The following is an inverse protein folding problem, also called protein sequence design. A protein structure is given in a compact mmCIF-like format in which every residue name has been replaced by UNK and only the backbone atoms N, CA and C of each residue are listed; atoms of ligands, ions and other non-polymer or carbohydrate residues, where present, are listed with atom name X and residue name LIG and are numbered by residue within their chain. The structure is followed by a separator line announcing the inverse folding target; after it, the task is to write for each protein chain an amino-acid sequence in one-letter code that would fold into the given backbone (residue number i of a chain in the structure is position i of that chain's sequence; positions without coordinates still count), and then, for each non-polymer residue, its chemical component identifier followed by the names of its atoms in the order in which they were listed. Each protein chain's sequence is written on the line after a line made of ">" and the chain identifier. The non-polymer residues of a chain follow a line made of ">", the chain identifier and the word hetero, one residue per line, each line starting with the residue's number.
data_IF_762883929643
#
_entry.id   IF_762883929643
#
_cell.length_a   1.000
_cell.length_b   1.000
_cell.length_c   1.000
_cell.angle_alpha   90.00
_cell.angle_beta   90.00
_cell.angle_gamma   90.00
#
_symmetry.space_group_name_H-M   'P 1'
#
loop_
_entity.id
_entity.type
_entity.pdbx_description
1 polymer ?
#
# COMPACT_ATOMS: atom_id res chain seq x y z
N UNK A 1 -11.92 -19.44 -20.34
CA UNK A 1 -12.14 -18.49 -20.78
C UNK A 1 -11.19 -17.73 -21.28
N UNK A 2 -11.94 -16.58 -22.47
CA UNK A 2 -10.92 -15.12 -22.87
C UNK A 2 -10.38 -14.53 -22.32
N UNK A 3 -8.91 -14.32 -22.51
CA UNK A 3 -8.13 -12.90 -21.84
C UNK A 3 -8.84 -11.79 -21.43
N UNK A 4 -9.40 -11.31 -23.09
CA UNK A 4 -10.39 -10.48 -22.72
C UNK A 4 -11.36 -10.24 -22.06
N UNK A 5 -12.62 -11.88 -22.00
CA UNK A 5 -13.74 -11.37 -21.07
C UNK A 5 -13.77 -11.94 -19.87
N UNK A 6 -12.17 -12.11 -19.34
CA UNK A 6 -11.48 -12.19 -17.58
C UNK A 6 -11.15 -11.22 -17.38
N UNK A 7 -9.92 -10.00 -18.06
CA UNK A 7 -10.21 -8.68 -18.00
C UNK A 7 -11.19 -7.82 -18.02
N UNK A 8 -12.17 -7.52 -18.37
CA UNK A 8 -13.88 -7.36 -18.81
C UNK A 8 -14.23 -7.35 -17.77
N UNK A 9 -14.87 -8.45 -17.02
CA UNK A 9 -15.27 -8.88 -15.86
C UNK A 9 -14.35 -8.23 -14.46
N UNK A 10 -12.71 -8.31 -14.63
CA UNK A 10 -12.68 -8.12 -13.75
C UNK A 10 -12.42 -6.61 -13.56
N UNK A 11 -12.04 -5.73 -14.87
CA UNK A 11 -11.67 -4.23 -14.02
C UNK A 11 -12.62 -3.33 -14.07
N UNK A 12 -12.80 -2.48 -13.27
CA UNK A 12 -14.14 -1.48 -12.99
C UNK A 12 -13.66 0.21 -13.54
N UNK A 13 -12.59 0.42 -13.94
CA UNK A 13 -12.26 1.58 -14.64
C UNK A 13 -11.02 1.14 -16.28
N UNK A 14 -10.87 1.66 -17.16
CA UNK A 14 -9.59 1.60 -17.81
C UNK A 14 -8.36 1.61 -17.51
N UNK A 15 -7.81 2.40 -16.50
CA UNK A 15 -6.67 1.95 -15.31
C UNK A 15 -6.57 1.24 -15.17
N UNK A 16 -7.41 0.22 -14.33
CA UNK A 16 -7.60 -0.89 -13.57
C UNK A 16 -7.18 -2.07 -15.01
N UNK A 17 -8.31 -1.56 -15.60
CA UNK A 17 -7.99 -2.65 -16.82
C UNK A 17 -6.33 -3.15 -17.73
N UNK A 18 -5.73 -1.62 -17.61
CA UNK A 18 -4.38 -1.76 -18.18
C UNK A 18 -3.49 -2.21 -16.67
N UNK A 19 -3.56 -1.92 -15.52
CA UNK A 19 -3.16 -2.72 -14.58
C UNK A 19 -2.99 -4.28 -14.64
N UNK A 20 -4.14 -4.89 -14.58
CA UNK A 20 -4.36 -6.19 -14.96
C UNK A 20 -4.14 -6.72 -16.00
N UNK A 21 -4.17 -6.25 -17.16
CA UNK A 21 -3.26 -6.50 -18.51
C UNK A 21 -2.15 -6.85 -18.38
N UNK A 22 -1.37 -5.85 -17.39
CA UNK A 22 -0.05 -6.04 -17.27
C UNK A 22 0.08 -7.64 -16.01
N UNK A 23 -0.32 -7.33 -14.73
CA UNK A 23 -0.48 -8.41 -14.44
C UNK A 23 -0.51 -9.79 -15.11
N UNK A 24 -1.55 -9.71 -15.88
CA UNK A 24 -1.69 -11.18 -17.04
C UNK A 24 -0.41 -11.44 -17.47
N UNK A 25 0.37 -10.38 -18.36
CA UNK A 25 1.75 -10.72 -19.25
C UNK A 25 2.33 -10.61 -18.09
N UNK A 26 2.82 -10.20 -17.00
CA UNK A 26 3.75 -10.62 -16.10
C UNK A 26 3.65 -12.40 -15.35
N UNK A 27 2.46 -12.88 -15.56
CA UNK A 27 2.12 -13.98 -14.86
C UNK A 27 2.60 -14.93 -16.19
N UNK A 28 2.08 -14.79 -17.40
CA UNK A 28 2.25 -15.49 -18.37
C UNK A 28 3.77 -15.41 -18.95
N UNK A 29 4.38 -14.48 -18.79
CA UNK A 29 5.99 -14.51 -19.25
C UNK A 29 6.65 -15.37 -18.33
N UNK A 30 6.21 -15.19 -16.84
CA UNK A 30 7.33 -15.69 -16.26
C UNK A 30 6.78 -17.51 -16.19
N UNK A 31 5.79 -17.94 -16.40
CA UNK A 31 5.22 -19.39 -16.91
C UNK A 31 5.81 -20.02 -18.48
N UNK A 32 5.83 -18.92 -19.08
CA UNK A 32 6.14 -19.80 -20.29
C UNK A 32 7.59 -19.36 -20.88
N UNK A 33 8.42 -18.31 -19.95
CA UNK A 33 9.99 -18.63 -20.44
C UNK A 33 10.47 -18.82 -19.20
N UNK A 34 9.98 -19.29 -17.94
CA UNK A 34 10.30 -19.74 -16.72
C UNK A 34 11.44 -18.83 -16.29
N UNK A 35 11.21 -17.90 -15.85
CA UNK A 35 12.09 -16.53 -15.59
C UNK A 35 11.40 -15.87 -14.78
N UNK A 36 11.65 -15.18 -13.50
CA UNK A 36 10.88 -14.34 -12.45
C UNK A 36 10.42 -13.36 -13.30
N UNK A 37 9.65 -12.82 -13.21
CA UNK A 37 8.99 -11.48 -13.40
C UNK A 37 8.37 -10.54 -12.37
N UNK A 38 8.16 -9.25 -12.28
CA UNK A 38 7.84 -8.64 -11.61
C UNK A 38 6.66 -7.26 -12.11
N UNK A 39 5.77 -7.00 -11.80
CA UNK A 39 5.27 -5.46 -12.02
C UNK A 39 5.99 -4.30 -11.41
N UNK A 40 5.60 -3.23 -11.66
CA UNK A 40 5.91 -2.25 -11.31
C UNK A 40 5.40 -2.22 -9.97
N UNK A 41 5.28 -1.34 -8.63
CA UNK A 41 4.73 -0.94 -7.57
C UNK A 41 3.79 -0.26 -7.65
N UNK A 42 2.95 -0.99 -6.96
CA UNK A 42 1.27 -1.25 -6.34
C UNK A 42 0.94 -0.38 -5.26
N UNK A 43 0.19 0.28 -5.22
CA UNK A 43 -0.68 1.36 -4.43
C UNK A 43 -1.42 -0.19 -3.55
N UNK A 44 -2.05 0.01 -2.79
CA UNK A 44 -2.78 -1.13 -1.82
C UNK A 44 -3.86 -1.62 -2.50
N UNK A 45 -5.04 -0.43 -3.11
CA UNK A 45 -6.18 -0.34 -3.70
C UNK A 45 -5.53 -1.49 -4.85
N UNK A 46 -4.08 -0.87 -5.73
CA UNK A 46 -4.16 -2.11 -6.97
C UNK A 46 -3.78 -3.46 -6.85
N UNK A 47 -2.92 -4.01 -5.38
CA UNK A 47 -2.77 -4.75 -4.66
C UNK A 47 -4.17 -5.40 -4.55
N UNK A 48 -5.36 -5.13 -4.59
CA UNK A 48 -6.02 -6.00 -3.86
C UNK A 48 -7.10 -6.07 -5.37
N UNK A 49 -7.07 -5.33 -6.09
CA UNK A 49 -7.64 -5.43 -7.50
C UNK A 49 -6.29 -6.29 -8.02
N UNK A 50 -4.99 -6.74 -8.20
CA UNK A 50 -4.46 -7.92 -8.73
C UNK A 50 -4.88 -8.74 -8.12
N UNK A 51 -5.00 -8.75 -6.39
CA UNK A 51 -5.44 -10.05 -5.78
C UNK A 51 -6.48 -11.26 -6.02
N UNK A 52 -7.32 -9.85 -6.42
CA UNK A 52 -8.89 -10.54 -6.69
C UNK A 52 -8.84 -11.31 -8.38
N UNK A 53 -8.19 -10.39 -9.03
CA UNK A 53 -7.84 -11.09 -10.60
C UNK A 53 -6.64 -12.67 -10.62
N UNK A 54 -5.93 -12.38 -9.64
CA UNK A 54 -5.35 -13.69 -9.44
C UNK A 54 -6.34 -14.76 -8.86
N UNK A 55 -6.64 -14.54 -8.54
CA UNK A 55 -8.29 -15.62 -7.75
C UNK A 55 -9.23 -15.98 -8.95
N UNK A 56 -9.48 -15.23 -9.89
CA UNK A 56 -9.87 -15.42 -11.49
C UNK A 56 -9.64 -16.20 -11.99
N UNK A 57 -8.21 -15.93 -12.03
CA UNK A 57 -7.38 -16.75 -12.73
C UNK A 57 -6.91 -18.19 -12.41
N UNK A 58 -7.24 -18.79 -10.95
CA UNK A 58 -6.98 -19.97 -9.98
C UNK A 58 -5.62 -19.59 -10.34
N UNK A 59 -4.77 -18.48 -10.09
CA UNK A 59 -2.77 -18.40 -9.78
C UNK A 59 -2.64 -17.53 -8.61
N UNK A 60 -3.76 -17.64 -7.85
CA UNK A 60 -3.79 -17.16 -6.30
C UNK A 60 -2.66 -17.41 -5.46
N UNK A 61 -1.82 -18.55 -5.87
CA UNK A 61 -0.34 -18.92 -5.21
C UNK A 61 0.55 -18.65 -5.79
N UNK A 62 0.37 -18.14 -7.19
CA UNK A 62 1.53 -17.68 -8.18
C UNK A 62 2.28 -16.43 -7.95
N UNK A 63 1.46 -15.81 -7.01
CA UNK A 63 2.17 -14.44 -6.57
C UNK A 63 2.78 -13.83 -5.28
N UNK A 64 3.69 -13.59 -5.20
CA UNK A 64 4.13 -12.90 -3.95
C UNK A 64 3.80 -11.33 -3.49
N UNK A 65 3.32 -10.76 -3.29
CA UNK A 65 3.58 -9.23 -2.60
C UNK A 65 4.54 -8.63 -1.99
N UNK A 66 5.76 -8.26 -2.59
CA UNK A 66 6.95 -7.76 -1.59
C UNK A 66 7.30 -6.19 -1.84
N UNK A 67 7.50 -5.17 -1.01
CA UNK A 67 8.18 -4.21 -1.18
C UNK A 67 9.10 -3.43 -0.51
N UNK A 68 9.94 -4.72 -0.14
CA UNK A 68 11.56 -4.66 0.18
C UNK A 68 11.58 -4.26 2.06
N UNK A 69 10.59 -4.46 2.46
CA UNK A 69 10.60 -5.03 4.29
C UNK A 69 9.14 -5.42 4.37
N UNK A 70 9.28 -5.77 5.65
CA UNK A 70 7.94 -6.16 6.34
C UNK A 70 6.67 -4.73 6.92
N UNK A 71 5.34 -4.71 6.23
CA UNK A 71 4.76 -3.72 6.54
C UNK A 71 4.65 -3.09 5.41
N UNK A 72 5.62 -3.05 4.18
CA UNK A 72 5.32 -2.18 3.00
C UNK A 72 4.10 -1.88 2.38
N UNK A 73 3.29 -0.52 2.30
CA UNK A 73 2.86 -0.04 1.79
C UNK A 73 2.50 -0.14 0.65
N UNK A 74 3.28 0.20 -0.36
CA UNK A 74 3.78 -0.02 -2.15
C UNK A 74 4.23 -1.04 -2.00
N UNK A 75 3.71 -2.63 -2.63
CA UNK A 75 4.50 -3.77 -3.53
C UNK A 75 4.39 -3.85 -4.62
N UNK A 76 5.82 -4.70 -5.40
CA UNK A 76 5.34 -5.31 -6.61
C UNK A 76 4.79 -6.61 -6.22
N UNK A 77 3.94 -6.85 -7.15
CA UNK A 77 3.85 -8.36 -7.40
C UNK A 77 5.01 -9.84 -8.20
N UNK A 78 5.37 -10.20 -8.14
CA UNK A 78 6.65 -10.98 -7.66
C UNK A 78 5.87 -12.50 -8.41
N UNK A 79 6.05 -12.70 -9.45
CA UNK A 79 6.10 -14.39 -10.01
C UNK A 79 7.06 -14.85 -10.11
N UNK A 80 7.39 -15.85 -9.45
CA UNK A 80 8.28 -16.82 -9.80
C UNK A 80 8.05 -18.48 -10.06
N UNK A 81 9.07 -18.37 -11.27
CA UNK A 81 9.60 -20.25 -11.80
C UNK A 81 9.44 -21.20 -10.81
N UNK A 82 9.09 -22.27 -11.38
CA UNK A 82 8.75 -23.47 -10.30
C UNK A 82 10.58 -24.06 -9.49
N UNK A 83 11.60 -23.30 -10.48
CA UNK A 83 12.74 -23.79 -9.87
C UNK A 83 12.97 -22.73 -8.48
N UNK A 84 12.47 -21.63 -8.17
CA UNK A 84 12.80 -20.38 -7.40
C UNK A 84 11.71 -20.33 -6.38
N UNK A 85 12.09 -20.97 -4.96
CA UNK A 85 10.98 -20.90 -3.99
C UNK A 85 11.17 -20.06 -3.15
N UNK A 86 11.95 -18.28 -3.45
CA UNK A 86 12.11 -17.17 -2.84
C UNK A 86 12.66 -16.01 -3.57
N UNK A 87 11.89 -14.89 -4.04
CA UNK A 87 12.41 -14.09 -4.09
C UNK A 87 14.14 -13.73 -3.93
N UNK A 88 15.05 -13.64 -5.12
CA UNK A 88 16.33 -13.38 -4.62
C UNK A 88 17.44 -11.91 -4.40
N UNK A 89 16.27 -11.31 -4.00
CA UNK A 89 16.09 -9.58 -3.38
C UNK A 89 17.08 -8.63 -4.56
N UNK A 90 16.83 -8.99 -5.91
CA UNK A 90 17.30 -8.44 -6.80
C UNK A 90 15.64 -7.30 -7.51
N UNK A 91 14.75 -7.84 -7.04
CA UNK A 91 13.47 -6.88 -7.58
C UNK A 91 13.23 -5.38 -6.83
N UNK A 92 13.93 -5.05 -5.66
CA UNK A 92 13.74 -4.10 -5.46
C UNK A 92 15.01 -3.59 -4.75
N UNK A 93 15.62 -2.28 -5.35
CA UNK A 93 16.85 -1.36 -4.64
C UNK A 93 16.45 -0.47 -3.63
N UNK A 94 17.21 0.32 -3.02
CA UNK A 94 17.02 1.33 -1.94
C UNK A 94 17.83 2.22 -1.96
N UNK A 95 17.42 3.29 -1.94
CA UNK A 95 18.13 4.62 -1.79
C UNK A 95 18.48 4.86 -0.77
N UNK A 96 19.47 5.69 -0.09
CA UNK A 96 19.42 7.15 0.83
C UNK A 96 19.31 8.11 0.26
N UNK A 97 18.49 9.32 0.76
CA UNK A 97 18.48 10.94 0.64
C UNK A 97 18.72 11.57 1.46
N UNK A 98 19.72 12.29 2.13
CA UNK A 98 20.37 12.87 3.04
C UNK A 98 20.07 14.50 2.44
N UNK A 99 19.65 15.49 3.17
CA UNK A 99 19.43 17.00 2.81
C UNK A 99 21.00 17.53 3.29
N UNK A 100 21.71 18.28 2.83
CA UNK A 100 22.94 18.75 3.12
C UNK A 100 23.11 19.97 4.07
N UNK A 101 21.90 20.55 4.15
CA UNK A 101 21.72 21.24 5.13
C UNK A 101 20.93 20.83 5.94
N UNK A 102 20.30 19.42 6.76
CA UNK A 102 19.90 19.25 7.77
C UNK A 102 18.79 19.24 7.58
N UNK A 103 18.30 20.40 6.52
CA UNK A 103 16.56 20.58 7.08
C UNK A 103 15.82 19.45 6.87
N UNK A 104 14.50 19.53 7.22
CA UNK A 104 13.32 18.59 7.44
C UNK A 104 12.42 18.81 6.44
N UNK A 105 12.33 17.80 5.52
CA UNK A 105 11.49 17.57 4.22
C UNK A 105 10.28 16.61 4.35
N UNK A 106 9.21 17.00 3.78
CA UNK A 106 8.26 15.62 3.80
C UNK A 106 7.84 14.89 2.65
N UNK A 107 7.07 14.09 2.94
CA UNK A 107 7.20 13.10 2.05
C UNK A 107 6.52 13.19 0.57
N UNK A 108 5.69 14.71 0.75
CA UNK A 108 5.24 15.32 -0.41
C UNK A 108 6.52 16.06 -0.74
N UNK A 109 7.42 16.88 -0.64
CA UNK A 109 8.88 17.10 -0.92
C UNK A 109 9.60 15.80 -1.28
N UNK A 110 9.71 14.77 -1.10
CA UNK A 110 10.39 14.08 -1.77
C UNK A 110 9.64 13.61 -3.16
N UNK A 111 8.64 13.14 -2.68
CA UNK A 111 7.75 12.60 -4.00
C UNK A 111 7.66 13.59 -5.06
N UNK A 112 7.53 14.75 -4.82
CA UNK A 112 7.60 16.04 -5.59
C UNK A 112 8.77 16.02 -6.69
N UNK A 113 9.68 15.94 -6.07
CA UNK A 113 11.60 15.87 -6.45
C UNK A 113 11.31 14.77 -7.17
N UNK A 114 11.11 13.07 -7.06
CA UNK A 114 11.10 11.72 -8.27
C UNK A 114 10.20 12.30 -9.18
N UNK A 115 8.80 12.50 -8.93
CA UNK A 115 7.94 12.78 -10.21
C UNK A 115 8.40 14.25 -11.12
N UNK A 116 9.30 15.03 -10.58
CA UNK A 116 9.57 16.17 -11.33
C UNK A 116 10.92 15.59 -12.94
N UNK A 117 11.60 14.44 -11.82
CA UNK A 117 12.72 13.73 -12.76
C UNK A 117 12.36 13.13 -13.64
N UNK A 118 10.57 12.93 -13.71
CA UNK A 118 10.13 12.37 -15.11
C UNK A 118 9.96 10.86 -14.34
N UNK A 119 9.83 10.53 -13.27
CA UNK A 119 9.58 9.15 -12.31
C UNK A 119 8.66 8.39 -12.77
N UNK A 120 7.93 7.65 -12.76
CA UNK A 120 6.53 7.50 -12.47
C UNK A 120 6.28 6.72 -11.54
N UNK A 121 5.10 7.08 -10.44
CA UNK A 121 4.66 6.06 -9.08
C UNK A 121 4.98 4.73 -9.34
N UNK A 122 4.50 3.82 -10.70
CA UNK A 122 5.12 2.74 -10.68
C UNK A 122 6.66 2.10 -10.46
N UNK A 123 7.26 3.05 -10.59
CA UNK A 123 8.70 3.01 -10.18
C UNK A 123 9.21 3.34 -8.76
N UNK A 124 8.46 3.89 -8.31
CA UNK A 124 9.05 4.17 -6.63
C UNK A 124 7.90 3.37 -5.42
N UNK A 125 8.33 3.01 -4.70
CA UNK A 125 7.80 2.11 -3.87
C UNK A 125 7.56 2.95 -2.61
N UNK A 126 7.53 2.95 -0.97
CA UNK A 126 8.23 3.25 0.17
C UNK A 126 8.49 4.77 -0.27
N UNK A 127 8.27 5.76 0.65
CA UNK A 127 9.44 6.72 0.93
C UNK A 127 9.23 6.88 2.11
N UNK A 128 10.62 6.62 2.75
CA UNK A 128 10.81 6.24 4.39
C UNK A 128 11.23 7.59 4.84
N UNK A 129 10.72 8.57 5.60
CA UNK A 129 10.85 10.01 5.65
C UNK A 129 11.66 9.90 7.10
N UNK A 130 13.07 10.57 7.32
CA UNK A 130 13.53 10.56 8.44
C UNK A 130 14.34 12.02 8.74
N UNK A 131 15.25 11.56 10.09
CA UNK A 131 15.34 12.95 10.05
C UNK A 131 16.51 13.71 9.74
N UNK A 132 16.45 14.75 8.74
CA UNK A 132 17.47 15.55 7.78
C UNK A 132 17.49 14.70 6.21
N UNK A 133 16.65 13.79 5.91
CA UNK A 133 16.67 12.86 4.87
C UNK A 133 15.41 12.03 4.64
N UNK A 134 15.42 11.02 3.18
CA UNK A 134 14.43 9.57 3.42
C UNK A 134 15.23 8.71 3.15
N UNK A 135 14.76 7.44 2.98
CA UNK A 135 15.22 6.47 2.09
C UNK A 135 13.96 6.04 1.78
N UNK A 136 14.23 5.62 0.12
CA UNK A 136 13.41 5.52 -1.26
C UNK A 136 13.71 3.95 -1.97
N UNK A 137 12.60 3.20 -1.14
CA UNK A 137 12.54 1.62 -2.41
C UNK A 137 12.04 2.16 -3.47
N UNK A 138 12.74 1.75 -5.03
CA UNK A 138 12.72 1.87 -5.93
C UNK A 138 12.81 0.43 -7.03
N UNK A 139 12.51 0.40 -8.58
CA UNK A 139 12.68 -0.46 -9.03
C UNK A 139 14.18 -0.30 -9.64
N UNK A 140 14.89 -1.74 -9.67
CA UNK A 140 16.46 -1.65 -9.49
C UNK A 140 16.92 -0.74 -10.79
N UNK A 141 15.97 -0.65 -12.20
CA UNK A 141 16.71 0.03 -13.41
C UNK A 141 16.66 1.87 -12.99
N UNK A 142 16.36 2.30 -11.93
CA UNK A 142 16.32 3.54 -11.79
C UNK A 142 17.43 3.77 -10.68
N UNK A 143 18.09 2.94 -9.94
CA UNK A 143 18.95 3.19 -9.38
C UNK A 143 20.57 4.38 -9.45
N UNK A 144 20.28 3.74 -10.39
CA UNK A 144 22.02 4.57 -11.11
C UNK A 144 21.66 6.03 -11.35
N UNK A 145 20.42 5.80 -12.30
CA UNK A 145 19.59 7.37 -12.88
C UNK A 145 19.57 8.32 -11.64
N UNK A 146 19.09 7.97 -10.35
CA UNK A 146 18.82 8.64 -9.15
C UNK A 146 20.14 8.73 -8.58
N UNK A 147 20.93 8.20 -8.26
CA UNK A 147 22.61 8.37 -7.81
C UNK A 147 23.06 9.86 -8.91
N UNK A 148 22.62 9.83 -10.51
CA UNK A 148 23.22 10.56 -10.91
C UNK A 148 22.84 12.11 -11.27
N UNK A 149 21.62 11.82 -11.12
CA UNK A 149 20.49 12.92 -11.45
C UNK A 149 19.34 13.87 -10.12
N UNK A 150 19.67 12.98 -8.95
CA UNK A 150 18.48 13.34 -7.99
C UNK A 150 19.49 14.11 -6.57
N UNK A 151 19.65 15.29 -7.09
CA UNK A 151 20.44 16.09 -6.15
C UNK A 151 20.00 17.16 -5.46
N UNK A 152 18.41 17.28 -5.99
CA UNK A 152 17.21 18.50 -4.67
C UNK A 152 16.32 18.03 -4.76
N UNK A 153 15.53 18.40 -3.64
CA UNK A 153 14.24 18.48 -3.05
C UNK A 153 13.35 19.94 -2.69
N UNK A 154 12.33 19.87 -3.31
CA UNK A 154 12.25 21.31 -2.57
C UNK A 154 13.47 22.30 -2.70
N UNK A 155 13.79 23.23 -1.78
CA UNK A 155 15.10 24.05 -1.65
C UNK A 155 16.08 23.47 -1.07
N UNK A 156 15.93 22.22 -0.64
CA UNK A 156 17.20 21.68 0.24
C UNK A 156 18.17 20.81 -1.16
N UNK A 157 19.21 20.71 -1.23
CA UNK A 157 20.46 20.07 -1.96
C UNK A 157 20.62 18.38 -1.27
N UNK A 158 20.81 17.23 -2.07
CA UNK A 158 20.71 16.09 -1.68
C UNK A 158 21.86 15.41 -1.80
N UNK A 159 21.98 14.59 -0.89
CA UNK A 159 24.09 13.46 -1.44
C UNK A 159 22.82 12.17 -1.24
N UNK A 160 22.45 11.37 -2.20
CA UNK A 160 21.97 10.40 -2.62
C UNK A 160 22.98 8.83 -2.67
N UNK A 161 22.79 8.25 -2.17
CA UNK A 161 23.63 7.00 -1.61
C UNK A 161 23.00 5.87 -1.96
N UNK A 162 23.27 4.72 -2.53
CA UNK A 162 22.59 3.11 -2.15
C UNK A 162 22.29 2.90 -0.87
N UNK A 163 21.40 1.81 -0.77
CA UNK A 163 21.08 1.74 0.09
C UNK A 163 20.35 0.49 0.49
N UNK A 164 21.41 -0.56 1.00
CA UNK A 164 21.13 -2.17 1.31
C UNK A 164 19.85 -2.18 1.47
N UNK A 165 18.83 -3.40 1.25
CA UNK A 165 17.93 -3.30 2.27
C UNK A 165 17.59 -3.79 3.16
N UNK A 166 18.73 -4.60 3.74
CA UNK A 166 19.15 -4.79 5.36
C UNK A 166 19.41 -3.79 6.29
N UNK A 167 19.57 -2.54 5.46
CA UNK A 167 20.34 -1.16 6.51
C UNK A 167 19.03 -0.22 7.02
N UNK A 168 18.09 -0.56 6.19
CA UNK A 168 16.61 -0.17 5.94
C UNK A 168 16.27 0.45 7.30
N UNK A 169 15.95 1.82 7.84
CA UNK A 169 15.31 2.18 9.25
C UNK A 169 14.14 2.01 8.66
N UNK A 170 13.38 1.19 9.56
CA UNK A 170 12.01 1.42 9.13
C UNK A 170 11.27 2.36 10.25
N UNK A 171 10.84 3.50 9.64
CA UNK A 171 9.98 4.37 11.22
C UNK A 171 8.56 3.19 11.46
N UNK A 172 8.99 2.91 12.84
CA UNK A 172 8.19 2.42 13.60
C UNK A 172 6.72 3.15 13.56
N UNK A 173 5.77 3.35 12.62
CA UNK A 173 4.40 3.64 12.76
C UNK A 173 4.46 4.21 14.29
N UNK A 174 3.52 5.30 14.79
CA UNK A 174 3.81 5.15 15.89
C UNK A 174 2.07 5.29 15.83
N UNK A 175 1.52 4.06 16.54
CA UNK A 175 -0.24 3.51 16.97
C UNK A 175 -0.34 3.74 18.14
N UNK A 176 -1.59 4.01 18.31
CA UNK A 176 -2.32 4.02 19.01
C UNK A 176 -3.64 2.92 19.21
N UNK A 177 -3.33 2.09 20.18
CA UNK A 177 -4.32 0.78 20.62
C UNK A 177 -5.61 1.16 21.39
N UNK A 178 -6.29 1.41 20.85
CA UNK A 178 -7.85 1.51 21.12
C UNK A 178 -8.71 0.53 21.33
N UNK A 179 -9.13 0.07 22.64
CA UNK A 179 -10.41 -0.84 23.01
C UNK A 179 -11.61 0.00 23.41
N UNK A 180 -12.65 -0.52 22.45
CA UNK A 180 -13.77 0.30 22.37
C UNK A 180 -14.68 -0.69 22.62
N UNK A 181 -15.98 -0.61 23.12
CA UNK A 181 -17.21 -1.18 22.71
C UNK A 181 -17.87 -0.58 21.56
N UNK A 182 -18.51 -1.22 20.03
CA UNK A 182 -19.62 -0.92 19.61
C UNK A 182 -20.87 -1.88 19.40
N UNK A 183 -22.03 -1.44 19.04
CA UNK A 183 -23.39 -1.69 18.98
C UNK A 183 -23.73 -2.90 17.73
N UNK A 184 -22.96 -2.98 16.90
CA UNK A 184 -22.27 -3.59 15.40
C UNK A 184 -21.46 -3.48 15.01
N UNK A 185 -21.20 -4.41 13.78
CA UNK A 185 -19.88 -4.36 13.41
C UNK A 185 -19.96 -3.35 12.02
N UNK A 186 -20.95 -2.37 11.86
CA UNK A 186 -21.07 -1.16 10.81
C UNK A 186 -20.09 -0.57 10.78
N UNK A 187 -19.61 -0.22 9.49
CA UNK A 187 -18.53 0.96 9.63
C UNK A 187 -18.69 2.10 10.27
N UNK A 188 -20.11 2.71 10.41
CA UNK A 188 -20.25 3.68 11.01
C UNK A 188 -20.12 4.25 12.56
N UNK A 189 -20.19 2.70 13.08
CA UNK A 189 -19.72 2.40 14.49
C UNK A 189 -18.55 2.05 14.40
N UNK A 190 -17.70 1.58 13.84
CA UNK A 190 -16.32 1.08 13.97
C UNK A 190 -15.63 2.37 13.64
N UNK A 191 -15.82 2.90 12.57
CA UNK A 191 -15.23 4.44 12.10
C UNK A 191 -15.22 5.50 13.42
N UNK A 192 -16.69 5.59 13.98
CA UNK A 192 -16.63 6.53 15.16
C UNK A 192 -15.64 5.81 16.31
N UNK A 193 -15.41 4.67 16.76
CA UNK A 193 -14.72 4.14 17.59
C UNK A 193 -13.42 4.54 17.30
N UNK A 194 -12.69 3.83 16.19
CA UNK A 194 -10.97 4.05 15.91
C UNK A 194 -11.14 5.73 15.69
N UNK A 195 -11.63 6.21 15.37
CA UNK A 195 -11.30 8.11 15.18
C UNK A 195 -12.03 9.25 15.97
N UNK A 196 -12.81 8.62 16.82
CA UNK A 196 -13.50 9.61 18.24
C UNK A 196 -14.29 10.15 17.52
N UNK A 197 -15.14 9.97 16.81
CA UNK A 197 -16.19 10.50 16.30
C UNK A 197 -17.35 10.66 16.67
N UNK A 198 -18.44 11.13 16.48
CA UNK A 198 -20.04 10.83 16.88
C UNK A 198 -20.28 10.12 15.31
N UNK A 199 -21.39 9.08 15.58
CA UNK A 199 -21.87 8.29 14.76
C UNK A 199 -22.48 8.88 13.52
N UNK A 200 -22.98 9.61 14.05
CA UNK A 200 -23.43 10.82 12.67
C UNK A 200 -22.21 11.77 11.65
N UNK A 201 -21.29 11.98 12.36
CA UNK A 201 -20.34 12.50 11.76
C UNK A 201 -19.34 11.12 10.77
N UNK A 202 -19.59 9.82 11.46
CA UNK A 202 -18.89 9.30 11.01
C UNK A 202 -19.59 8.90 10.08
N UNK A 203 -21.10 8.53 9.88
CA UNK A 203 -21.89 8.36 8.94
C UNK A 203 -21.79 9.32 7.79
N UNK A 204 -21.76 10.54 7.70
CA UNK A 204 -21.46 11.60 7.26
C UNK A 204 -20.46 11.47 6.28
N UNK A 205 -19.34 10.80 7.01
CA UNK A 205 -17.87 10.81 5.93
C UNK A 205 -17.87 9.39 5.48
N UNK A 206 -18.75 8.61 5.51
CA UNK A 206 -18.86 7.42 4.41
C UNK A 206 -19.66 8.10 3.12
N UNK A 207 -20.95 8.74 3.81
CA UNK A 207 -22.09 8.83 2.20
C UNK A 207 -20.81 10.23 1.52
N UNK A 208 -20.16 10.67 2.07
CA UNK A 208 -19.24 12.06 1.10
C UNK A 208 -18.15 10.79 0.36
N UNK A 209 -18.09 9.94 0.78
CA UNK A 209 -16.83 8.92 -0.11
C UNK A 209 -15.67 9.34 0.62
N UNK A 210 -15.16 10.13 1.86
CA UNK A 210 -14.02 10.04 2.42
C UNK A 210 -13.32 8.75 3.08
N UNK A 211 -14.29 7.64 3.19
CA UNK A 211 -13.58 6.60 3.83
C UNK A 211 -13.48 5.27 2.67
N UNK A 212 -12.63 4.46 2.81
CA UNK A 212 -12.15 3.26 2.38
C UNK A 212 -12.08 2.54 3.06
N UNK A 213 -12.52 1.31 2.80
CA UNK A 213 -12.45 0.02 3.39
C UNK A 213 -11.47 -1.09 2.30
N UNK A 214 -10.34 -1.30 2.70
CA UNK A 214 -9.21 -2.16 2.45
C UNK A 214 -8.96 -1.21 1.27
N UNK A 215 -8.77 -0.05 1.60
CA UNK A 215 -8.47 1.03 0.32
C UNK A 215 -9.80 1.32 -1.20
N UNK A 216 -10.69 0.46 -1.16
CA UNK A 216 -12.14 0.70 -1.56
C UNK A 216 -13.16 1.83 -1.02
N UNK A 217 -13.13 2.87 -1.49
CA UNK A 217 -14.15 3.68 -1.43
C UNK A 217 -15.33 3.14 -1.17
N UNK A 218 -16.06 3.36 0.10
CA UNK A 218 -17.05 3.07 0.73
C UNK A 218 -18.14 4.06 0.80
N UNK A 219 -19.66 4.27 0.40
CA UNK A 219 -20.15 5.55 0.74
C UNK A 219 -21.68 4.62 1.55
N UNK A 220 -21.56 3.36 2.04
CA UNK A 220 -22.37 2.31 3.01
C UNK A 220 -22.02 2.78 4.02
N UNK A 221 -22.89 3.43 4.95
CA UNK A 221 -22.54 3.59 6.42
C UNK A 221 -22.86 2.61 7.09
N UNK A 222 -23.79 1.34 6.73
CA UNK A 222 -24.22 -0.03 7.12
C UNK A 222 -23.34 -1.04 6.63
N UNK A 223 -22.47 -0.70 6.22
CA UNK A 223 -21.44 -1.54 5.58
C UNK A 223 -20.89 -2.83 6.60
N UNK A 224 -21.04 -3.66 6.94
CA UNK A 224 -20.25 -4.93 7.46
C UNK A 224 -18.68 -4.78 7.39
N UNK A 225 -18.17 -4.62 8.63
CA UNK A 225 -16.38 -4.73 8.53
C UNK A 225 -15.99 -6.00 9.52
N UNK A 226 -14.94 -6.43 9.17
CA UNK A 226 -14.47 -7.29 10.39
C UNK A 226 -13.03 -7.32 10.26
N UNK A 227 -12.60 -8.20 11.62
CA UNK A 227 -11.42 -8.25 11.93
C UNK A 227 -10.12 -8.51 10.61
N UNK A 228 -9.15 -7.54 11.16
CA UNK A 228 -8.18 -7.14 9.89
C UNK A 228 -8.08 -6.47 8.36
N UNK A 229 -9.73 -5.97 8.68
CA UNK A 229 -10.07 -4.69 7.74
C UNK A 229 -9.41 -3.37 8.31
N UNK A 230 -8.97 -2.78 6.99
CA UNK A 230 -8.16 -1.40 7.06
C UNK A 230 -9.16 -0.39 6.85
N UNK A 231 -9.25 0.70 7.43
CA UNK A 231 -10.21 1.55 6.98
C UNK A 231 -9.43 2.88 7.31
N UNK A 232 -9.60 3.57 6.14
CA UNK A 232 -8.98 4.86 5.66
C UNK A 232 -10.13 6.09 5.89
N UNK A 233 -9.93 6.93 6.52
CA UNK A 233 -10.43 8.31 6.41
C UNK A 233 -9.81 9.23 6.07
N UNK A 234 -10.06 9.97 5.36
CA UNK A 234 -9.45 11.60 4.29
C UNK A 234 -9.50 12.48 5.41
N UNK A 235 -8.06 13.00 6.06
CA UNK A 235 -8.13 13.93 6.85
C UNK A 235 -8.14 13.54 8.46
N UNK A 236 -8.07 12.13 8.59
CA UNK A 236 -7.98 11.74 10.00
C UNK A 236 -7.19 10.35 10.36
N UNK A 237 -6.46 9.98 8.84
CA UNK A 237 -5.43 8.84 8.76
C UNK A 237 -5.95 7.93 8.66
N UNK A 238 -5.57 6.69 9.14
CA UNK A 238 -5.70 5.13 8.63
C UNK A 238 -6.01 4.67 9.97
N UNK A 239 -6.88 3.59 10.29
CA UNK A 239 -6.96 2.43 11.73
C UNK A 239 -7.13 1.24 11.10
N UNK A 240 -6.75 -0.09 11.81
CA UNK A 240 -7.04 -1.00 11.72
C UNK A 240 -8.24 -1.94 12.79
N UNK A 241 -8.99 -3.01 11.96
CA UNK A 241 -10.05 -3.22 13.18
C UNK A 241 -9.24 -4.84 13.58
N UNK A 242 -8.24 -4.86 14.93
CA UNK A 242 -8.04 -5.96 14.96
C UNK A 242 -8.38 -7.15 15.70
N UNK A 243 -9.41 -6.98 16.07
CA UNK A 243 -9.65 -8.28 16.79
C UNK A 243 -11.54 -7.44 16.98
N UNK A 244 -12.53 -9.31 17.13
CA UNK A 244 -13.78 -8.50 17.62
C UNK A 244 -13.96 -9.41 18.66
N UNK A 245 -14.13 -8.96 19.98
CA UNK A 245 -14.31 -10.04 21.42
C UNK A 245 -15.83 -10.68 21.15
N UNK A 246 -16.39 -11.46 22.61
CA UNK A 246 -17.61 -12.14 22.22
C UNK A 246 -18.82 -10.80 22.97
N UNK A 247 -19.78 -10.83 22.61
CA UNK A 247 -20.92 -10.14 23.18
C UNK A 247 -20.69 -10.07 24.67
N UNK A 248 -20.62 -8.83 24.99
CA UNK A 248 -20.94 -8.33 26.61
C UNK A 248 -22.45 -8.76 26.72
N UNK A 249 -22.47 -8.67 28.17
CA UNK A 249 -24.05 -8.83 28.87
C UNK A 249 -25.05 -7.78 28.04
N UNK A 250 -24.47 -6.71 28.01
CA UNK A 250 -25.53 -5.53 27.10
C UNK A 250 -25.46 -5.61 25.62
N UNK A 251 -25.28 -7.05 24.76
CA UNK A 251 -24.70 -7.14 23.52
C UNK A 251 -24.14 -6.00 22.53
N UNK A 252 -23.00 -5.70 23.35
CA UNK A 252 -22.48 -4.84 22.48
C UNK A 252 -21.03 -5.60 22.22
N UNK A 253 -20.31 -5.62 21.36
CA UNK A 253 -19.01 -6.08 20.82
C UNK A 253 -18.02 -5.06 21.10
N UNK A 254 -16.86 -5.93 21.83
CA UNK A 254 -15.83 -5.35 22.16
C UNK A 254 -15.22 -5.27 21.09
N UNK A 255 -14.39 -4.58 20.84
CA UNK A 255 -13.38 -4.39 19.79
C UNK A 255 -12.09 -3.52 19.98
N UNK A 256 -10.64 -4.22 19.16
CA UNK A 256 -9.35 -3.95 19.67
C UNK A 256 -9.00 -3.39 17.76
N UNK A 257 -8.96 -1.91 18.06
CA UNK A 257 -8.58 -0.87 16.70
C UNK A 257 -7.09 -0.44 17.25
N UNK A 258 -6.15 -0.76 16.44
CA UNK A 258 -4.98 0.33 15.42
C UNK A 258 -5.05 1.26 14.89
N UNK A 259 -5.24 2.42 15.73
CA UNK A 259 -4.99 3.43 14.77
C UNK A 259 -3.63 4.04 14.67
N UNK A 260 -3.30 4.25 13.13
CA UNK A 260 -2.21 5.13 12.68
C UNK A 260 -2.03 6.77 13.31
N UNK A 261 -0.91 7.30 13.51
CA UNK A 261 -1.42 8.80 14.32
C UNK A 261 -0.03 9.61 13.01
#
# INVERSE_FOLDING_TARGET
>A
MDRRELLDRAAHSPEERLLLSRVWDKCEQCRTRNIPTATGFLSPAEQAAAQGFLVLLGARESGIFWGGYDGAERKRLLFLPEWMAEPDGTEIAAVRAACRSGGDLTHRDFLGSLMALGLTREKIGDILVEKGGCQVLLDPSMTDFLLQNWDSAGREKLTVTPLPLSALAVPHAAVKELRNTVSSLRLDNVLAAGFSLSRGRAAEAVEKGSVQVNYVTCVKPDKSVSAGDTITCRGLGKCVLDSVGAPTKKGRLPVDIRRYI
#
